data_IF_890606511567
#
_entry.id   IF_890606511567
#
_cell.length_a   1.000
_cell.length_b   1.000
_cell.length_c   1.000
_cell.angle_alpha   90.00
_cell.angle_beta   90.00
_cell.angle_gamma   90.00
#
_symmetry.space_group_name_H-M   'P 1'
#
loop_
_entity.id
_entity.type
_entity.pdbx_description
1 polymer ?
#
# COMPACT_ATOMS: atom_id res chain seq x y z
N UNK A 1 -7.76 -39.94 4.62
CA UNK A 1 -7.14 -39.24 5.82
C UNK A 1 -8.21 -37.88 6.29
N UNK A 2 -9.03 -37.89 7.07
CA UNK A 2 -9.87 -36.72 7.23
C UNK A 2 -9.20 -35.67 7.35
N UNK A 3 -9.06 -34.53 7.03
CA UNK A 3 -8.54 -33.00 7.16
C UNK A 3 -9.25 -32.44 8.03
N UNK A 4 -8.33 -32.48 9.13
CA UNK A 4 -8.73 -31.91 10.36
C UNK A 4 -8.57 -30.66 9.78
N UNK A 5 -9.91 -29.98 10.21
CA UNK A 5 -10.58 -28.74 10.04
C UNK A 5 -9.30 -27.78 10.85
N UNK A 6 -8.72 -26.45 10.41
CA UNK A 6 -8.26 -25.76 11.08
C UNK A 6 -8.56 -24.94 12.60
N UNK A 7 -8.67 -25.12 13.48
CA UNK A 7 -9.05 -24.72 14.82
C UNK A 7 -8.66 -22.83 14.56
N UNK A 8 -9.36 -22.09 14.06
CA UNK A 8 -9.08 -20.77 13.94
C UNK A 8 -9.14 -20.16 15.73
N UNK A 9 -9.47 -20.56 16.54
CA UNK A 9 -10.07 -20.10 17.84
C UNK A 9 -8.90 -20.56 18.77
N UNK A 10 -7.98 -21.68 17.90
CA UNK A 10 -6.18 -22.40 19.07
C UNK A 10 -5.58 -20.93 19.39
N UNK A 11 -5.30 -21.17 20.30
CA UNK A 11 -3.88 -20.37 20.91
C UNK A 11 -2.67 -20.75 20.01
N UNK A 12 -2.39 -21.77 18.95
CA UNK A 12 -1.13 -21.70 18.66
C UNK A 12 -1.68 -20.51 16.84
N UNK A 13 -3.09 -21.24 16.56
CA UNK A 13 -2.97 -19.73 15.17
C UNK A 13 -3.66 -18.70 15.66
N UNK A 14 -3.66 -18.24 17.10
CA UNK A 14 -3.69 -16.47 17.09
C UNK A 14 -2.19 -15.96 17.30
N UNK A 15 -1.11 -16.85 17.52
CA UNK A 15 0.41 -16.88 17.87
C UNK A 15 0.77 -16.44 16.82
N UNK A 16 0.71 -17.62 15.90
CA UNK A 16 1.17 -17.48 14.51
C UNK A 16 0.27 -16.10 13.20
N UNK A 17 -0.90 -15.95 13.65
CA UNK A 17 -1.66 -14.61 13.23
C UNK A 17 -0.56 -13.18 13.53
N UNK A 18 -0.53 -13.08 15.21
CA UNK A 18 0.03 -12.13 15.63
C UNK A 18 1.47 -11.87 15.11
N UNK A 19 2.42 -13.37 14.67
CA UNK A 19 3.71 -13.18 14.72
C UNK A 19 3.80 -12.86 12.74
N UNK A 20 3.19 -13.30 12.12
CA UNK A 20 2.70 -12.67 10.59
C UNK A 20 2.75 -11.03 11.16
N UNK A 21 1.81 -10.74 11.63
CA UNK A 21 1.69 -9.30 11.45
C UNK A 21 3.01 -8.36 11.94
N UNK A 22 3.48 -8.67 13.00
CA UNK A 22 5.04 -8.23 13.52
C UNK A 22 6.00 -8.35 12.44
N UNK A 23 6.22 -9.56 11.93
CA UNK A 23 6.64 -9.66 10.50
C UNK A 23 6.90 -8.91 9.54
N UNK A 24 5.37 -8.75 9.28
CA UNK A 24 5.06 -7.55 8.13
C UNK A 24 5.61 -6.24 8.62
N UNK A 25 5.33 -5.81 9.69
CA UNK A 25 5.93 -4.46 10.38
C UNK A 25 7.05 -4.41 9.94
N UNK A 26 7.89 -5.11 10.65
CA UNK A 26 9.40 -5.26 10.37
C UNK A 26 9.96 -5.33 9.12
N UNK A 27 9.20 -5.98 8.18
CA UNK A 27 9.84 -6.04 6.76
C UNK A 27 9.09 -4.62 6.10
N UNK A 28 8.14 -4.07 6.37
CA UNK A 28 7.78 -2.90 5.93
C UNK A 28 8.44 -1.51 6.32
N UNK A 29 9.18 -1.49 7.65
CA UNK A 29 10.46 -0.65 7.86
C UNK A 29 11.79 -1.40 6.75
N UNK A 30 12.01 -2.62 6.97
CA UNK A 30 13.10 -2.89 5.94
C UNK A 30 12.56 -1.95 4.08
N UNK A 31 11.75 -2.21 3.81
CA UNK A 31 11.80 -1.26 2.53
C UNK A 31 11.79 -0.14 2.67
N UNK A 32 11.07 0.49 3.43
CA UNK A 32 11.37 1.83 3.54
C UNK A 32 12.61 2.46 3.85
N UNK A 33 13.29 1.64 4.57
CA UNK A 33 14.78 2.50 5.29
C UNK A 33 15.80 2.37 3.64
N UNK A 34 15.62 1.60 2.78
CA UNK A 34 16.91 1.29 1.62
C UNK A 34 16.38 2.83 0.97
N UNK A 35 15.23 2.81 0.18
CA UNK A 35 15.20 4.59 -0.50
C UNK A 35 14.86 5.62 0.37
N UNK A 36 14.78 5.75 1.42
CA UNK A 36 15.13 6.72 2.59
C UNK A 36 16.65 7.52 2.61
N UNK A 37 17.49 6.17 2.85
CA UNK A 37 18.84 6.32 2.97
C UNK A 37 19.13 6.80 1.56
N UNK A 38 18.67 6.19 0.29
CA UNK A 38 19.29 7.04 -0.98
C UNK A 38 18.85 8.49 -1.20
N UNK A 39 17.67 8.79 -0.98
CA UNK A 39 17.12 10.04 -0.64
C UNK A 39 17.96 10.87 0.02
N UNK A 40 18.38 10.89 1.25
CA UNK A 40 19.40 11.78 1.78
C UNK A 40 20.42 11.87 1.59
N UNK A 41 20.99 10.86 0.40
CA UNK A 41 22.03 11.10 -0.41
C UNK A 41 22.07 12.57 -1.49
N UNK A 42 21.26 12.52 -1.23
CA UNK A 42 20.96 13.86 -2.36
C UNK A 42 20.60 15.59 -1.75
N UNK A 43 20.65 15.47 -0.46
CA UNK A 43 20.44 16.62 0.12
C UNK A 43 20.96 18.31 -0.55
N UNK A 44 22.01 17.81 -1.24
CA UNK A 44 22.72 19.28 -1.65
C UNK A 44 22.65 19.91 -3.11
N UNK A 45 21.80 19.35 -3.67
CA UNK A 45 21.44 19.96 -5.19
C UNK A 45 19.38 20.14 -5.65
N UNK A 46 19.32 21.60 -6.18
CA UNK A 46 17.86 21.41 -6.30
C UNK A 46 17.00 20.83 -7.54
N UNK A 47 17.95 20.00 -8.78
CA UNK A 47 17.18 19.48 -9.53
C UNK A 47 16.96 18.30 -8.94
N UNK A 48 17.84 17.75 -7.82
CA UNK A 48 18.19 16.54 -6.98
C UNK A 48 16.81 16.39 -5.98
N UNK A 49 16.49 18.30 -5.57
CA UNK A 49 15.73 18.16 -4.36
C UNK A 49 14.24 17.96 -4.77
N UNK A 50 14.12 17.65 -6.49
CA UNK A 50 12.54 16.92 -6.57
C UNK A 50 12.59 15.35 -6.22
N UNK A 51 13.55 14.91 -6.76
CA UNK A 51 14.06 13.37 -6.36
C UNK A 51 13.69 13.25 -5.02
N UNK A 52 14.49 13.83 -4.28
CA UNK A 52 14.47 13.77 -2.69
C UNK A 52 12.98 13.64 -2.59
N UNK A 53 12.34 14.52 -2.03
CA UNK A 53 10.91 15.07 -1.60
C UNK A 53 10.08 14.07 -2.33
N UNK A 54 10.17 13.46 -3.97
CA UNK A 54 9.94 12.39 -4.43
C UNK A 54 9.90 10.80 -3.46
N UNK A 55 10.82 10.82 -3.30
CA UNK A 55 10.89 9.77 -2.37
C UNK A 55 10.63 9.67 -1.40
N UNK A 56 11.30 10.58 -0.57
CA UNK A 56 10.41 11.05 1.57
C UNK A 56 9.02 11.33 1.29
N UNK A 57 8.09 11.31 0.32
CA UNK A 57 6.94 11.71 -0.09
C UNK A 57 6.28 10.30 -0.57
N UNK A 58 6.46 9.46 -1.27
CA UNK A 58 5.61 8.27 -1.87
C UNK A 58 6.30 6.96 -1.15
N UNK A 59 7.54 7.12 -0.67
CA UNK A 59 8.16 5.90 -0.13
C UNK A 59 7.22 5.75 1.38
N UNK A 60 7.18 6.24 2.19
CA UNK A 60 6.53 6.53 3.02
C UNK A 60 4.80 6.52 3.25
N UNK A 61 4.54 6.92 2.11
CA UNK A 61 3.52 7.19 1.76
C UNK A 61 2.71 5.90 1.30
N UNK A 62 3.10 5.26 0.22
CA UNK A 62 2.79 3.93 -0.37
C UNK A 62 3.16 2.37 0.50
N UNK A 63 4.11 2.60 0.62
CA UNK A 63 4.98 1.27 1.65
C UNK A 63 4.65 1.04 3.24
N UNK A 64 5.00 2.44 3.73
CA UNK A 64 4.72 2.57 4.83
C UNK A 64 2.85 2.60 5.66
N UNK A 65 2.88 4.14 5.34
CA UNK A 65 1.07 4.62 5.61
C UNK A 65 0.24 3.75 5.09
N UNK A 66 0.23 3.09 3.63
CA UNK A 66 -0.44 2.77 3.45
C UNK A 66 -0.63 1.10 3.59
N UNK A 67 0.36 0.70 3.94
CA UNK A 67 0.75 -0.82 4.83
C UNK A 67 0.28 -1.12 5.57
N UNK A 68 0.24 -0.05 6.54
CA UNK A 68 -0.07 0.16 7.77
C UNK A 68 -1.75 0.58 7.79
N UNK A 69 -1.61 0.72 6.93
CA UNK A 69 -3.62 1.09 6.90
C UNK A 69 -4.18 -0.44 6.39
N UNK A 70 -3.27 -1.10 5.93
CA UNK A 70 -3.99 -2.65 5.39
C UNK A 70 -3.71 -3.34 6.84
N UNK A 71 -2.57 -3.44 7.46
CA UNK A 71 -2.27 -4.72 8.78
C UNK A 71 -3.17 -3.99 9.99
N UNK A 72 -3.33 -2.43 10.05
CA UNK A 72 -4.14 -2.12 10.61
C UNK A 72 -5.72 -3.16 11.40
N UNK A 73 -6.14 -3.16 9.92
CA UNK A 73 -7.52 -4.01 9.75
C UNK A 73 -7.55 -5.34 10.20
N UNK A 74 -6.14 -5.84 9.98
CA UNK A 74 -6.30 -7.24 10.53
C UNK A 74 -6.50 -8.25 11.50
N UNK A 75 -6.79 -9.12 11.54
CA UNK A 75 -6.93 -10.21 13.44
C UNK A 75 -5.57 -9.90 13.39
N UNK A 76 -5.46 -9.26 15.18
CA UNK A 76 -4.25 -9.85 16.26
C UNK A 76 -2.68 -8.92 15.77
N UNK A 77 -3.63 -7.51 14.74
CA UNK A 77 -2.53 -7.04 14.71
C UNK A 77 -1.75 -5.90 15.38
N UNK A 78 -0.43 -5.91 15.72
CA UNK A 78 0.22 -5.65 16.96
C UNK A 78 -0.71 -4.01 17.67
N UNK A 79 -0.37 -3.34 16.67
CA UNK A 79 -1.14 -1.49 17.25
C UNK A 79 -2.50 -1.41 17.45
N UNK A 80 -3.20 -2.52 16.73
CA UNK A 80 -4.66 -1.97 16.92
C UNK A 80 -5.76 -3.73 17.55
N UNK A 81 -4.82 -4.36 18.01
CA UNK A 81 -5.67 -5.72 18.79
C UNK A 81 -6.49 -5.22 19.62
N UNK A 82 -6.17 -3.67 20.50
CA UNK A 82 -7.43 -3.31 21.18
C UNK A 82 -8.51 -2.38 20.44
N UNK A 83 -8.08 -2.31 19.58
CA UNK A 83 -9.58 -1.56 18.54
C UNK A 83 -10.86 -2.16 18.03
N UNK A 84 -11.69 -1.93 18.26
CA UNK A 84 -13.16 -2.43 17.68
C UNK A 84 -13.26 -2.24 16.61
N UNK A 85 -13.82 -2.90 15.72
CA UNK A 85 -14.05 -3.12 14.47
C UNK A 85 -14.79 -1.32 13.87
N UNK A 86 -15.04 -0.50 14.75
CA UNK A 86 -15.43 0.60 14.31
C UNK A 86 -14.11 1.48 14.58
N UNK A 87 -13.10 1.32 15.38
CA UNK A 87 -11.85 1.95 15.65
C UNK A 87 -10.81 1.96 14.66
N UNK A 88 -10.78 0.21 14.44
CA UNK A 88 -10.10 -0.08 13.11
C UNK A 88 -10.02 0.75 11.94
N UNK A 89 -11.78 1.10 11.18
CA UNK A 89 -11.99 1.62 10.70
C UNK A 89 -11.62 2.69 10.33
N UNK A 90 -11.80 3.56 11.34
CA UNK A 90 -11.35 5.17 11.97
C UNK A 90 -9.57 5.02 11.64
N UNK A 91 -9.00 4.00 12.20
CA UNK A 91 -7.47 4.23 12.17
C UNK A 91 -7.05 3.64 10.59
N UNK A 92 -8.02 3.41 9.78
CA UNK A 92 -7.30 2.82 8.88
C UNK A 92 -7.48 3.93 7.64
N UNK A 93 -8.55 4.55 8.07
CA UNK A 93 -9.18 5.48 6.60
C UNK A 93 -8.56 7.02 7.09
N UNK A 94 -7.76 7.20 8.18
CA UNK A 94 -6.87 7.88 8.92
C UNK A 94 -5.80 8.45 8.26
N UNK A 95 -5.06 7.15 8.60
CA UNK A 95 -3.81 6.64 7.89
C UNK A 95 -3.95 6.46 6.33
N UNK A 96 -4.50 6.02 5.66
CA UNK A 96 -4.67 5.42 4.36
C UNK A 96 -5.36 7.37 3.47
N UNK A 97 -5.74 8.11 3.96
CA UNK A 97 -6.04 9.59 3.83
C UNK A 97 -4.45 10.16 4.18
N UNK A 98 -3.50 10.78 5.38
CA UNK A 98 -2.58 10.57 5.54
C UNK A 98 -1.50 10.72 3.94
N UNK A 99 -1.58 9.14 3.93
CA UNK A 99 -0.98 8.15 2.91
C UNK A 99 -0.76 8.72 1.12
N UNK A 100 -2.17 8.99 1.31
CA UNK A 100 -2.84 9.52 -0.35
C UNK A 100 -2.41 10.99 -0.70
N UNK A 101 -2.26 11.76 0.77
CA UNK A 101 -1.95 13.30 0.98
C UNK A 101 -0.41 13.52 0.41
N UNK A 102 0.56 12.55 0.82
CA UNK A 102 1.90 12.47 1.14
C UNK A 102 1.83 12.20 -0.86
N UNK A 103 1.17 11.21 -0.81
CA UNK A 103 1.76 10.47 -2.70
C UNK A 103 1.41 11.42 -3.75
N UNK A 104 0.57 12.09 -3.30
CA UNK A 104 -0.11 13.29 -4.31
C UNK A 104 0.84 14.20 -4.16
N UNK A 105 0.66 14.67 -3.49
CA UNK A 105 1.67 16.00 -3.24
C UNK A 105 3.26 15.81 -3.68
N UNK A 106 3.57 14.60 -3.54
CA UNK A 106 4.70 14.12 -4.03
C UNK A 106 5.32 13.76 -5.75
N UNK A 107 4.08 13.46 -5.95
CA UNK A 107 3.99 12.90 -7.60
C UNK A 107 3.77 14.35 -8.21
N UNK A 108 2.44 14.84 -8.14
CA UNK A 108 2.74 16.66 -8.59
C UNK A 108 3.77 17.04 -8.34
N UNK A 109 4.32 17.55 -7.75
CA UNK A 109 5.63 17.90 -7.05
C UNK A 109 7.13 17.73 -8.30
N UNK A 110 6.89 16.10 -8.56
CA UNK A 110 8.30 15.67 -9.43
C UNK A 110 7.50 15.76 -10.99
N UNK A 111 6.12 15.83 -11.20
CA UNK A 111 5.58 16.29 -12.59
C UNK A 111 6.10 17.67 -12.87
N UNK A 112 5.66 17.93 -12.18
CA UNK A 112 6.61 20.21 -12.32
C UNK A 112 7.69 20.23 -12.65
N UNK A 113 8.54 19.39 -11.95
CA UNK A 113 10.17 19.44 -11.87
C UNK A 113 10.71 19.04 -13.08
N UNK A 114 10.06 18.04 -13.96
CA UNK A 114 10.43 16.87 -15.05
C UNK A 114 10.02 17.51 -16.35
N UNK A 115 11.12 17.88 -17.01
CA UNK A 115 10.68 17.79 -18.27
C UNK A 115 10.12 17.19 -18.85
N UNK A 116 10.35 15.53 -19.37
CA UNK A 116 9.36 14.93 -19.97
C UNK A 116 8.41 13.73 -18.49
N UNK A 117 6.90 13.41 -18.40
CA UNK A 117 6.36 12.90 -17.58
C UNK A 117 6.13 11.57 -18.40
N UNK A 118 6.17 10.73 -17.77
CA UNK A 118 5.78 8.98 -17.80
C UNK A 118 6.43 8.76 -19.08
N UNK A 119 7.23 9.02 -19.37
CA UNK A 119 8.17 8.09 -20.51
C UNK A 119 9.30 6.94 -19.96
N UNK A 120 8.99 6.54 -18.73
CA UNK A 120 9.46 5.85 -18.10
C UNK A 120 8.39 4.35 -17.86
N UNK A 121 8.85 2.91 -17.45
CA UNK A 121 8.19 1.98 -17.03
C UNK A 121 7.82 2.44 -15.58
N UNK A 122 8.67 3.19 -14.33
CA UNK A 122 8.53 3.80 -13.38
C UNK A 122 7.71 4.59 -13.41
N UNK A 123 7.39 5.72 -14.21
CA UNK A 123 6.66 6.67 -14.30
C UNK A 123 4.98 6.34 -15.00
N UNK A 124 5.12 5.87 -15.36
CA UNK A 124 3.77 4.57 -16.35
C UNK A 124 3.07 4.01 -15.21
N UNK A 125 4.00 2.97 -14.46
CA UNK A 125 3.03 2.34 -13.60
C UNK A 125 2.61 3.37 -12.03
N UNK A 126 3.81 4.16 -11.68
CA UNK A 126 3.68 5.46 -10.60
C UNK A 126 2.21 6.20 -11.11
N UNK A 127 1.90 6.11 -12.17
CA UNK A 127 1.08 6.97 -12.61
C UNK A 127 -0.42 5.90 -12.06
N UNK A 128 -0.21 5.01 -12.82
CA UNK A 128 -1.43 3.96 -12.45
C UNK A 128 -1.42 4.14 -11.48
N UNK A 129 -0.62 3.51 -10.54
CA UNK A 129 -0.91 3.76 -8.46
C UNK A 129 -1.56 4.79 -8.36
N UNK A 130 -1.12 6.46 -8.90
CA UNK A 130 -1.35 7.66 -8.47
C UNK A 130 -3.20 7.56 -8.63
N UNK A 131 -3.55 7.42 -10.19
CA UNK A 131 -5.20 7.28 -10.63
C UNK A 131 -5.76 6.76 -9.02
N UNK A 132 -5.26 5.56 -9.23
CA UNK A 132 -5.97 4.42 -8.41
C UNK A 132 -6.05 4.68 -7.18
N UNK A 133 -5.56 5.70 -6.43
CA UNK A 133 -5.18 6.60 -5.39
C UNK A 133 -6.24 6.81 -4.92
N UNK A 134 -6.16 8.09 -6.07
CA UNK A 134 -7.39 9.17 -6.04
C UNK A 134 -8.66 8.93 -6.07
N UNK A 135 -8.87 7.66 -7.57
CA UNK A 135 -10.09 6.90 -7.02
C UNK A 135 -10.50 6.25 -6.49
N UNK A 136 -9.61 5.64 -4.97
CA UNK A 136 -9.81 5.30 -4.03
C UNK A 136 -10.07 5.90 -3.15
N UNK A 137 -9.77 6.80 -2.81
CA UNK A 137 -10.23 8.52 -1.59
C UNK A 137 -11.89 8.41 -2.07
N UNK A 138 -11.90 8.38 -3.12
CA UNK A 138 -13.42 8.81 -3.64
C UNK A 138 -14.77 8.06 -2.72
N UNK A 139 -14.05 6.64 -3.36
CA UNK A 139 -15.05 5.47 -3.15
C UNK A 139 -14.53 4.65 -1.91
N UNK A 140 -13.98 5.54 -0.70
CA UNK A 140 -13.78 4.86 0.33
C UNK A 140 -14.36 5.77 1.18
N UNK A 141 -14.62 6.83 1.00
CA UNK A 141 -16.18 7.96 1.30
C UNK A 141 -17.02 7.24 1.10
N UNK A 142 -17.67 7.04 -0.17
CA UNK A 142 -18.77 6.00 -0.65
C UNK A 142 -19.21 5.04 0.30
N UNK A 143 -18.03 3.96 0.62
CA UNK A 143 -17.69 3.19 1.64
C UNK A 143 -18.22 2.86 3.11
N UNK A 144 -17.34 4.36 3.50
CA UNK A 144 -17.71 5.10 4.93
C UNK A 144 -19.44 4.86 5.42
N UNK A 145 -20.18 5.76 4.46
CA UNK A 145 -21.57 6.13 3.85
C UNK A 145 -22.33 5.90 3.66
N UNK A 146 -22.25 4.34 3.94
CA UNK A 146 -23.73 3.77 2.83
C UNK A 146 -24.71 3.52 2.53
N UNK A 147 -25.47 4.54 3.48
CA UNK A 147 -26.74 4.91 3.51
C UNK A 147 -26.85 5.97 2.79
N UNK A 148 -26.55 7.48 2.86
CA UNK A 148 -26.18 8.51 2.37
C UNK A 148 -25.73 8.26 0.98
N UNK A 149 -25.44 7.36 0.38
CA UNK A 149 -25.07 7.27 -0.93
C UNK A 149 -25.61 6.21 -1.76
N UNK A 150 -26.82 5.15 -0.87
CA UNK A 150 -27.44 4.35 -1.22
C UNK A 150 -28.48 4.73 -2.29
N UNK A 151 -28.77 5.92 -2.24
CA UNK A 151 -30.15 6.44 -3.48
C UNK A 151 -29.27 7.14 -4.48
N UNK A 152 -28.03 7.41 -4.77
CA UNK A 152 -27.43 8.36 -5.69
C UNK A 152 -26.45 7.41 -6.43
N UNK A 153 -26.13 6.76 -5.73
CA UNK A 153 -24.95 5.41 -6.57
C UNK A 153 -25.61 4.16 -7.08
N UNK A 154 -25.99 3.88 -8.42
CA UNK A 154 -26.30 2.60 -8.97
C UNK A 154 -26.07 2.00 -8.64
N UNK A 155 -24.91 1.48 -7.77
CA UNK A 155 -24.37 0.72 -7.35
C UNK A 155 -24.52 -0.62 -5.74
N UNK A 156 -24.57 -1.39 -5.61
CA UNK A 156 -25.12 -1.95 -4.79
C UNK A 156 -24.12 -1.83 -3.28
N UNK A 157 -24.31 -1.87 -2.28
CA UNK A 157 -23.45 -1.89 -1.23
C UNK A 157 -22.09 -2.63 -0.99
N UNK A 158 -22.59 -3.53 -1.04
CA UNK A 158 -21.40 -4.61 -1.13
C UNK A 158 -20.26 -4.54 -2.51
N UNK A 159 -21.05 -3.98 -3.66
CA UNK A 159 -20.14 -3.47 -4.92
C UNK A 159 -19.27 -2.65 -4.56
N UNK A 160 -19.81 -1.35 -3.84
CA UNK A 160 -18.95 -0.50 -3.39
C UNK A 160 -17.54 -0.98 -2.58
N UNK A 161 -17.69 -1.75 -1.68
CA UNK A 161 -16.91 -2.39 -0.62
C UNK A 161 -15.74 -3.25 -1.23
N UNK A 162 -16.25 -4.03 -2.24
CA UNK A 162 -15.29 -4.38 -3.02
C UNK A 162 -14.89 -3.90 -4.10
N UNK A 163 -15.01 -2.59 -4.63
CA UNK A 163 -15.08 -1.35 -5.73
C UNK A 163 -13.50 -1.22 -4.96
N UNK A 164 -13.60 -0.66 -3.43
CA UNK A 164 -12.88 0.26 -2.73
C UNK A 164 -11.72 -0.49 -2.71
N UNK A 165 -11.93 -2.15 -2.05
CA UNK A 165 -10.61 -2.89 -1.68
C UNK A 165 -9.77 -3.26 -3.64
N UNK A 166 -10.59 -3.26 -4.32
CA UNK A 166 -9.57 -3.70 -5.71
C UNK A 166 -9.33 -2.27 -5.75
N UNK A 167 -9.56 -0.96 -6.18
CA UNK A 167 -8.79 0.34 -6.31
C UNK A 167 -7.43 -0.07 -5.59
N UNK A 168 -8.06 0.34 -4.13
CA UNK A 168 -6.64 0.62 -3.15
C UNK A 168 -5.41 -0.51 -3.09
N UNK A 169 -6.16 -1.90 -3.37
CA UNK A 169 -5.06 -2.90 -4.04
C UNK A 169 -4.15 -2.50 -5.10
N UNK A 170 -5.24 -2.12 -5.95
CA UNK A 170 -4.74 -1.92 -7.14
C UNK A 170 -3.05 -0.36 -7.19
N UNK A 171 -3.52 0.29 -6.53
CA UNK A 171 -2.85 1.34 -6.08
C UNK A 171 -1.52 1.16 -5.61
N UNK A 172 -1.92 0.22 -4.31
CA UNK A 172 -0.58 -0.49 -3.83
C UNK A 172 0.49 -1.58 -4.53
N UNK A 173 -0.42 -2.19 -5.10
CA UNK A 173 0.56 -3.11 -6.11
C UNK A 173 1.18 -2.67 -6.73
N UNK A 174 0.66 -1.32 -8.23
CA UNK A 174 1.50 -0.92 -9.00
C UNK A 174 2.22 0.21 -8.58
N UNK A 175 2.37 0.34 -7.02
CA UNK A 175 3.26 1.33 -6.36
C UNK A 175 4.10 0.86 -5.94
N UNK A 176 4.15 -0.52 -5.50
CA UNK A 176 5.39 -1.64 -5.74
C UNK A 176 6.35 -2.10 -6.83
N UNK A 177 4.96 -1.97 -8.09
CA UNK A 177 6.09 -2.27 -9.53
C UNK A 177 6.82 -1.19 -9.93
N UNK A 178 5.99 -0.55 -9.43
CA UNK A 178 6.76 1.53 -9.73
C UNK A 178 8.29 1.22 -9.09
N UNK A 179 8.43 0.77 -7.61
CA UNK A 179 9.65 1.16 -7.00
C UNK A 179 10.41 -0.16 -7.44
N UNK A 180 10.15 -1.22 -7.78
CA UNK A 180 10.98 -2.10 -8.59
C UNK A 180 11.83 -1.64 -9.62
N UNK A 181 11.09 -0.81 -10.49
CA UNK A 181 11.28 0.36 -11.57
C UNK A 181 12.58 1.21 -11.47
N UNK A 182 12.16 1.69 -10.00
CA UNK A 182 12.73 2.51 -9.80
C UNK A 182 14.27 1.96 -9.07
N UNK A 183 14.39 1.23 -8.61
CA UNK A 183 15.60 0.41 -8.59
C UNK A 183 16.65 0.26 -9.32
N UNK A 184 15.84 -0.73 -10.43
CA UNK A 184 16.66 -1.12 -11.99
C UNK A 184 17.02 -0.18 -12.61
N UNK A 185 17.00 1.54 -11.86
CA UNK A 185 17.64 2.58 -12.80
C UNK A 185 19.15 2.81 -12.20
N UNK A 186 19.79 2.76 -13.58
CA UNK A 186 21.42 2.95 -13.31
C UNK A 186 21.46 4.19 -12.40
N UNK A 187 21.10 5.37 -11.99
CA UNK A 187 21.55 6.45 -10.52
C UNK A 187 21.94 5.59 -9.47
N UNK A 188 19.96 4.30 -9.04
CA UNK A 188 20.59 3.63 -7.56
C UNK A 188 21.13 2.45 -7.46
N UNK A 189 21.21 1.94 -9.08
CA UNK A 189 22.36 0.72 -8.64
C UNK A 189 23.66 1.14 -8.86
N UNK A 190 23.93 2.84 -9.36
CA UNK A 190 25.16 2.94 -9.06
C UNK A 190 25.45 2.94 -7.67
N UNK A 191 24.74 3.68 -6.86
CA UNK A 191 25.04 3.46 -5.24
C UNK A 191 24.71 3.16 -4.66
N UNK A 192 24.17 1.76 -5.07
CA UNK A 192 24.10 0.61 -3.67
C UNK A 192 25.31 -0.77 -4.37
N UNK A 193 25.25 -0.55 -5.33
CA UNK A 193 25.47 -2.07 -6.29
C UNK A 193 24.72 -3.08 -7.53
N UNK A 194 24.68 -3.46 -7.85
CA UNK A 194 23.71 -3.88 -9.25
C UNK A 194 23.03 -5.38 -8.38
N UNK A 195 23.71 -6.11 -7.64
CA UNK A 195 23.33 -7.14 -6.79
C UNK A 195 22.44 -6.90 -5.54
N UNK A 196 23.00 -5.88 -4.84
CA UNK A 196 22.04 -5.30 -3.66
C UNK A 196 20.70 -4.53 -4.40
N UNK A 197 20.56 -3.90 -5.69
CA UNK A 197 19.60 -3.36 -6.30
C UNK A 197 18.34 -4.62 -6.58
N UNK A 198 19.61 -5.27 -7.18
CA UNK A 198 18.53 -6.89 -7.41
C UNK A 198 17.93 -7.42 -6.17
N UNK A 199 18.43 -7.77 -4.74
CA UNK A 199 17.87 -8.23 -3.87
C UNK A 199 16.80 -7.05 -3.04
N UNK A 200 16.84 -5.30 -3.47
CA UNK A 200 15.86 -4.70 -3.13
C UNK A 200 14.57 -4.42 -3.85
N UNK A 201 14.76 -5.48 -5.45
CA UNK A 201 13.64 -5.70 -6.27
C UNK A 201 12.86 -6.99 -5.78
N UNK A 202 13.43 -8.18 -5.42
CA UNK A 202 13.14 -9.22 -5.01
C UNK A 202 12.08 -8.83 -3.69
N UNK A 203 12.91 -8.17 -2.92
CA UNK A 203 12.39 -7.76 -1.39
C UNK A 203 11.14 -7.29 -1.59
N UNK A 204 11.27 -6.29 -2.59
CA UNK A 204 9.68 -5.46 -1.95
C UNK A 204 8.70 -6.23 -3.36
N UNK A 205 8.93 -7.13 -3.99
CA UNK A 205 7.87 -7.34 -4.74
C UNK A 205 7.38 -8.96 -4.29
N UNK A 206 8.08 -9.61 -2.90
CA UNK A 206 8.05 -10.61 -2.02
C UNK A 206 6.94 -9.52 -0.97
N UNK A 207 7.72 -8.53 -0.21
CA UNK A 207 6.60 -7.98 0.28
C UNK A 207 5.22 -6.94 0.06
N UNK A 208 4.61 -6.30 -1.41
CA UNK A 208 4.03 -6.28 -1.85
C UNK A 208 3.09 -7.28 -2.10
N UNK A 209 3.48 -8.78 -2.12
CA UNK A 209 2.60 -10.12 -2.19
C UNK A 209 2.16 -9.94 -1.25
N UNK A 210 2.97 -10.19 -0.47
CA UNK A 210 2.18 -10.57 1.11
C UNK A 210 1.54 -9.60 1.88
N UNK A 211 1.60 -8.36 1.84
CA UNK A 211 0.84 -7.55 2.10
C UNK A 211 -0.92 -7.62 1.19
N UNK A 212 -0.34 -7.78 0.34
CA UNK A 212 -2.10 -8.10 -0.44
C UNK A 212 -3.04 -9.73 -0.37
N UNK A 213 -2.22 -10.48 0.54
CA UNK A 213 -3.45 -11.75 0.84
C UNK A 213 -4.10 -11.44 1.60
N UNK A 214 -4.29 -10.46 2.68
CA UNK A 214 -5.37 -10.17 3.58
C UNK A 214 -6.07 -9.27 3.00
N UNK A 215 -6.40 -8.60 2.38
CA UNK A 215 -7.15 -7.64 0.75
C UNK A 215 -8.02 -8.50 -0.07
N UNK A 216 -7.27 -9.65 -0.45
CA UNK A 216 -7.02 -10.75 -1.18
C UNK A 216 -8.51 -11.08 -1.10
N UNK A 217 -7.90 -12.27 0.21
CA UNK A 217 -9.25 -12.84 1.03
C UNK A 217 -10.19 -12.14 1.23
N UNK A 218 -9.85 -10.97 1.64
CA UNK A 218 -11.58 -9.82 2.22
C UNK A 218 -12.47 -10.06 1.08
N UNK A 219 -11.72 -9.80 0.31
CA UNK A 219 -12.13 -9.54 -1.62
C UNK A 219 -13.12 -10.75 -1.97
N UNK A 220 -12.56 -11.81 -1.96
CA UNK A 220 -13.17 -13.39 -2.13
C UNK A 220 -14.53 -13.08 -1.08
N UNK A 221 -14.05 -12.95 0.05
CA UNK A 221 -14.79 -13.64 1.29
C UNK A 221 -16.29 -12.69 0.95
N UNK A 222 -16.18 -11.13 0.41
CA UNK A 222 -17.19 -10.58 -0.02
C UNK A 222 -18.06 -10.84 -1.52
N UNK A 223 -17.55 -11.20 -2.17
CA UNK A 223 -17.69 -11.59 -3.26
C UNK A 223 -18.91 -12.67 -3.11
N UNK A 224 -18.20 -13.57 -2.44
CA UNK A 224 -19.29 -14.98 -1.83
C UNK A 224 -20.70 -14.40 -1.71
N UNK A 225 -20.19 -13.69 -0.64
CA UNK A 225 -21.72 -13.24 0.05
C UNK A 225 -22.25 -12.32 -0.72
N UNK A 226 -21.55 -11.66 -1.78
CA UNK A 226 -22.79 -10.59 -2.40
C UNK A 226 -23.43 -11.46 -3.49
N UNK A 227 -23.14 -12.74 -4.07
CA UNK A 227 -23.41 -13.70 -4.52
C UNK A 227 -24.51 -14.61 -4.25
N UNK A 228 -24.48 -14.68 -3.19
CA UNK A 228 -26.01 -15.31 -2.35
C UNK A 228 -27.12 -14.73 -2.19
#
# INVERSE_FOLDING_TARGET
MLHKSIDMESKSFKVSMFSWNVFLHVFTGVIVAIPIAYALSFVRNNQIYAIYLHILLLVPGFQLLMGQSFLGLCPYNSWSTELNTVEKRRAHWIIAMLSSILVIIGSFYMMYFKNINFNTMHGITGLVALVFTTVTIFSGVAALYPSQFKSKLFLPIAFSKISHILLGLTAFVMSGVSLCYSYDKNAFKNWIGADAALACIILTAIFTILLSINPMFTTYRRFKTALK
#
